data_IF_550997212702
#
_entry.id   IF_550997212702
#
_cell.length_a   1.000
_cell.length_b   1.000
_cell.length_c   1.000
_cell.angle_alpha   90.00
_cell.angle_beta   90.00
_cell.angle_gamma   90.00
#
_symmetry.space_group_name_H-M   'P 1'
#
loop_
_entity.id
_entity.type
_entity.pdbx_description
1 polymer ?
#
# COMPACT_ATOMS: atom_id res chain seq x y z
N UNK A 1 19.60 24.97 27.10
CA UNK A 1 20.60 25.36 26.35
C UNK A 1 20.72 24.20 25.09
N UNK A 2 20.67 23.63 23.85
CA UNK A 2 21.07 22.69 23.15
C UNK A 2 22.46 22.53 22.92
N UNK A 3 22.31 20.92 23.43
CA UNK A 3 23.86 20.65 22.75
C UNK A 3 24.27 20.44 21.72
N UNK A 4 25.33 21.17 21.39
CA UNK A 4 26.02 21.49 20.10
C UNK A 4 27.40 20.55 19.70
N UNK A 5 27.18 19.45 20.94
CA UNK A 5 28.58 18.32 20.71
C UNK A 5 28.18 17.20 20.41
N UNK A 6 26.70 16.92 20.21
CA UNK A 6 26.29 16.18 19.64
C UNK A 6 26.37 15.81 18.09
N UNK A 7 26.82 14.81 17.63
CA UNK A 7 27.32 14.62 16.11
C UNK A 7 26.46 13.63 15.86
N UNK A 8 26.04 14.03 14.37
CA UNK A 8 24.68 12.96 13.26
C UNK A 8 25.08 11.77 13.74
N UNK A 9 26.07 11.18 13.37
CA UNK A 9 26.40 9.93 13.80
C UNK A 9 26.13 9.12 15.28
N UNK A 10 25.98 10.22 16.04
CA UNK A 10 25.86 9.74 17.46
C UNK A 10 24.53 9.54 17.74
N UNK A 11 23.66 10.14 17.31
CA UNK A 11 22.04 10.11 17.00
C UNK A 11 22.07 8.36 15.91
N UNK A 12 22.34 8.34 15.25
CA UNK A 12 22.32 7.57 14.43
C UNK A 12 22.61 6.64 14.98
N UNK A 13 23.92 5.95 15.20
CA UNK A 13 24.29 4.73 16.52
C UNK A 13 23.12 4.19 17.41
N UNK A 14 23.12 6.01 17.90
CA UNK A 14 22.10 5.21 19.20
C UNK A 14 20.09 4.88 18.92
N UNK A 15 20.01 5.37 17.71
CA UNK A 15 18.56 4.92 17.41
C UNK A 15 18.88 3.42 16.75
N UNK A 16 19.63 3.03 16.44
CA UNK A 16 20.08 1.55 15.50
C UNK A 16 20.12 0.77 16.88
N UNK A 17 21.08 0.99 17.87
CA UNK A 17 21.36 0.61 19.15
C UNK A 17 20.17 -0.43 20.02
N UNK A 18 19.36 0.87 19.58
CA UNK A 18 17.70 1.43 20.61
C UNK A 18 16.72 -0.05 20.07
N UNK A 19 16.50 -0.42 19.11
CA UNK A 19 15.68 -1.22 18.36
C UNK A 19 16.23 -2.13 16.97
N UNK A 20 17.77 -2.83 17.53
CA UNK A 20 18.00 -3.31 16.53
C UNK A 20 17.63 -4.96 15.39
N UNK A 21 16.98 -4.35 14.21
CA UNK A 21 16.47 -5.50 13.58
C UNK A 21 15.18 -5.12 12.84
N UNK A 22 14.28 -3.89 13.97
CA UNK A 22 13.10 -3.78 14.00
C UNK A 22 12.85 -2.10 13.08
N UNK A 23 14.47 -1.48 13.47
CA UNK A 23 14.09 0.12 13.03
C UNK A 23 15.48 0.46 12.69
N UNK A 24 15.82 0.96 11.50
CA UNK A 24 17.01 0.86 11.37
C UNK A 24 17.35 3.15 10.48
N UNK A 25 18.47 3.82 10.69
CA UNK A 25 18.30 4.97 10.40
C UNK A 25 18.82 4.74 9.23
N UNK A 26 18.16 6.08 8.70
CA UNK A 26 18.69 6.08 6.61
C UNK A 26 19.25 7.31 6.62
N UNK A 27 19.17 8.17 7.25
CA UNK A 27 19.94 9.56 7.37
C UNK A 27 19.38 10.50 8.93
N UNK A 28 20.65 11.20 8.64
CA UNK A 28 19.89 12.64 10.11
C UNK A 28 20.92 13.98 9.46
N UNK A 29 20.25 14.49 9.44
CA UNK A 29 20.40 16.03 9.00
C UNK A 29 20.15 17.09 9.95
N UNK A 30 20.91 18.01 10.50
CA UNK A 30 20.42 19.43 10.84
C UNK A 30 20.06 20.40 10.35
N UNK A 31 18.80 20.60 10.41
CA UNK A 31 17.30 21.40 9.99
C UNK A 31 17.49 22.64 11.01
N UNK A 32 16.58 24.01 10.54
CA UNK A 32 16.31 24.48 10.85
C UNK A 32 15.01 24.88 12.03
N UNK A 33 15.32 25.60 12.96
CA UNK A 33 13.96 25.46 14.30
C UNK A 33 13.02 26.19 13.97
N UNK A 34 12.48 26.41 12.57
CA UNK A 34 11.54 26.60 12.01
C UNK A 34 10.76 25.36 11.26
N UNK A 35 11.37 23.89 11.25
CA UNK A 35 10.86 22.98 10.76
C UNK A 35 10.08 21.59 11.85
N UNK A 36 8.80 21.67 11.30
CA UNK A 36 8.58 20.49 11.50
C UNK A 36 7.68 19.30 10.66
N UNK A 37 8.10 17.79 11.10
CA UNK A 37 8.21 17.13 10.21
C UNK A 37 6.27 17.05 9.66
N UNK A 38 5.60 17.22 10.43
CA UNK A 38 4.17 17.16 9.54
C UNK A 38 3.89 18.16 9.12
N UNK A 39 4.23 19.45 9.26
CA UNK A 39 3.85 20.81 8.66
C UNK A 39 4.47 21.32 7.66
N UNK A 40 5.69 21.12 7.79
CA UNK A 40 6.53 21.30 6.77
C UNK A 40 6.68 20.14 5.08
N UNK A 41 5.67 19.02 5.43
CA UNK A 41 5.75 18.04 4.54
C UNK A 41 4.36 18.42 3.21
N UNK A 42 4.96 18.34 1.85
CA UNK A 42 3.95 19.00 0.89
C UNK A 42 3.14 17.64 0.64
N UNK A 43 3.79 16.55 0.44
CA UNK A 43 3.19 15.43 -0.19
C UNK A 43 3.58 14.53 0.80
N UNK A 44 2.47 13.26 0.91
CA UNK A 44 2.71 11.81 1.46
C UNK A 44 2.49 10.82 0.15
N UNK A 45 3.39 9.58 -0.37
CA UNK A 45 3.24 8.91 -0.93
C UNK A 45 3.39 7.42 -0.44
N UNK A 46 2.45 6.72 -0.40
CA UNK A 46 1.98 5.29 -0.05
C UNK A 46 2.35 4.36 -1.15
N UNK A 47 3.26 2.91 -1.09
CA UNK A 47 3.26 2.22 -2.00
C UNK A 47 2.54 1.09 -1.13
N UNK A 48 1.60 0.60 -1.75
CA UNK A 48 1.23 -1.18 -1.98
C UNK A 48 1.68 -1.86 -2.91
N UNK A 49 2.42 -3.17 -2.00
CA UNK A 49 2.81 -3.93 -2.66
C UNK A 49 1.89 -5.28 -2.69
N UNK A 50 1.67 -5.87 -3.67
CA UNK A 50 0.45 -7.35 -3.65
C UNK A 50 1.42 -7.88 -4.39
N UNK A 51 1.10 -9.51 -3.23
CA UNK A 51 1.94 -10.59 -3.70
C UNK A 51 1.30 -10.92 -4.78
N UNK A 52 1.15 -11.24 -5.88
CA UNK A 52 0.29 -11.95 -6.82
C UNK A 52 1.26 -13.00 -7.05
N UNK A 53 0.23 -14.39 -6.54
CA UNK A 53 0.76 -15.69 -6.91
C UNK A 53 -0.21 -15.64 -8.04
N UNK A 54 0.72 -16.34 -8.91
CA UNK A 54 0.40 -17.35 -9.93
C UNK A 54 -0.11 -18.33 -9.40
N UNK A 55 -1.06 -18.64 -9.91
CA UNK A 55 -2.14 -19.88 -9.32
C UNK A 55 -1.42 -21.43 -9.10
N UNK A 56 0.07 -21.65 -8.81
CA UNK A 56 0.63 -22.76 -9.11
C UNK A 56 0.84 -23.70 -7.29
N UNK A 57 0.25 -22.70 -6.70
CA UNK A 57 0.16 -23.28 -5.67
C UNK A 57 -1.47 -24.64 -5.07
N UNK A 58 -1.51 -24.82 -6.42
CA UNK A 58 -2.15 -26.71 -6.43
C UNK A 58 -1.75 -27.64 -6.29
N UNK A 59 -1.67 -27.76 -4.86
CA UNK A 59 -0.88 -29.48 -4.41
C UNK A 59 -1.27 -30.12 -5.65
N UNK A 60 0.11 -30.54 -6.07
CA UNK A 60 0.27 -31.72 -6.88
C UNK A 60 -0.01 -32.83 -6.22
N UNK A 61 -1.28 -33.45 -6.32
CA UNK A 61 -2.48 -34.24 -5.95
C UNK A 61 -2.58 -35.03 -6.96
N UNK A 62 -2.59 -35.82 -8.02
CA UNK A 62 -2.79 -36.94 -9.15
C UNK A 62 -4.45 -36.70 -10.27
N UNK A 63 -3.77 -36.40 -11.31
CA UNK A 63 -4.77 -36.89 -12.23
C UNK A 63 -4.75 -35.97 -14.04
N UNK A 64 -3.60 -36.75 -14.35
CA UNK A 64 -4.46 -36.96 -15.99
C UNK A 64 -5.12 -35.80 -16.48
N UNK A 65 -4.52 -35.39 -17.53
CA UNK A 65 -5.02 -34.78 -18.58
C UNK A 65 -6.13 -34.00 -19.09
N UNK A 66 -5.62 -32.80 -19.51
CA UNK A 66 -6.28 -32.33 -20.74
C UNK A 66 -5.48 -30.61 -21.18
N UNK A 67 -5.47 -30.51 -21.67
CA UNK A 67 -4.20 -29.13 -22.70
C UNK A 67 -5.89 -27.94 -22.54
N UNK A 68 -5.60 -27.30 -22.34
CA UNK A 68 -6.60 -26.19 -23.14
C UNK A 68 -5.96 -24.66 -22.79
N UNK A 69 -6.02 -24.53 -24.02
CA UNK A 69 -5.89 -23.50 -25.50
C UNK A 69 -5.97 -22.14 -24.27
N UNK A 70 -4.86 -21.48 -24.71
CA UNK A 70 -4.48 -19.71 -25.41
C UNK A 70 -5.99 -19.42 -24.26
N UNK A 71 -6.09 -18.12 -23.40
CA UNK A 71 -7.20 -17.45 -23.27
C UNK A 71 -6.40 -16.00 -23.12
N UNK A 72 -7.40 -16.50 -24.88
CA UNK A 72 -7.95 -14.61 -25.49
C UNK A 72 -8.14 -13.91 -24.19
N UNK A 73 -7.33 -13.02 -23.91
CA UNK A 73 -8.20 -11.68 -22.95
C UNK A 73 -8.95 -10.62 -23.66
N UNK A 74 -9.99 -10.55 -23.97
CA UNK A 74 -10.94 -9.87 -24.74
C UNK A 74 -12.47 -9.67 -24.42
N UNK A 75 -12.50 -10.04 -23.08
CA UNK A 75 -14.42 -9.62 -22.59
C UNK A 75 -14.54 -8.44 -21.73
N UNK A 76 -15.19 -7.42 -22.42
CA UNK A 76 -15.68 -6.23 -20.96
C UNK A 76 -17.13 -7.09 -20.82
N UNK A 77 -16.71 -7.91 -19.41
CA UNK A 77 -17.76 -8.28 -18.51
C UNK A 77 -18.45 -6.51 -17.96
N UNK A 78 -19.57 -6.08 -18.59
CA UNK A 78 -19.90 -5.11 -17.87
C UNK A 78 -21.35 -5.70 -17.36
N UNK A 79 -21.84 -6.44 -16.58
CA UNK A 79 -23.00 -7.00 -16.12
C UNK A 79 -23.60 -6.67 -14.79
N UNK A 80 -23.47 -5.46 -14.52
CA UNK A 80 -24.35 -5.18 -13.43
C UNK A 80 -26.01 -5.71 -13.45
N UNK A 81 -25.19 -6.99 -12.57
CA UNK A 81 -26.92 -7.88 -11.97
C UNK A 81 -26.88 -7.58 -10.67
N UNK A 82 -27.65 -6.45 -9.74
CA UNK A 82 -27.96 -6.03 -8.79
C UNK A 82 -28.72 -7.39 -8.30
N UNK A 83 -28.50 -8.28 -7.46
CA UNK A 83 -29.03 -9.38 -6.23
C UNK A 83 -28.55 -10.49 -6.47
N UNK A 84 -27.45 -10.89 -5.34
CA UNK A 84 -27.42 -11.50 -4.08
C UNK A 84 -26.06 -12.00 -3.49
N UNK A 85 -26.39 -11.83 -2.00
CA UNK A 85 -25.26 -11.13 -0.97
C UNK A 85 -25.14 -12.81 -0.50
N UNK A 86 -24.44 -13.59 -1.42
CA UNK A 86 -24.20 -14.83 -0.77
C UNK A 86 -22.86 -15.79 -1.43
N UNK A 87 -21.90 -15.94 -0.66
CA UNK A 87 -20.93 -16.19 -1.04
C UNK A 87 -19.88 -16.40 -2.31
N UNK A 88 -20.16 -15.51 -3.25
CA UNK A 88 -19.14 -15.29 -3.98
C UNK A 88 -17.80 -15.95 -3.53
N UNK A 89 -17.28 -16.68 -4.61
CA UNK A 89 -15.83 -17.29 -4.13
C UNK A 89 -15.18 -15.78 -4.88
N UNK A 90 -14.50 -15.30 -3.93
CA UNK A 90 -13.54 -14.31 -4.07
C UNK A 90 -12.36 -14.66 -5.40
N UNK A 91 -12.40 -14.34 -6.57
CA UNK A 91 -11.40 -14.33 -7.69
C UNK A 91 -10.00 -13.76 -7.00
N UNK A 92 -9.14 -13.80 -6.49
CA UNK A 92 -7.77 -13.71 -6.58
C UNK A 92 -6.79 -13.12 -7.52
N UNK A 93 -7.32 -13.41 -9.11
CA UNK A 93 -7.28 -12.97 -9.98
C UNK A 93 -7.90 -11.38 -10.75
N UNK A 94 -6.94 -10.78 -11.37
CA UNK A 94 -7.38 -9.17 -11.23
C UNK A 94 -6.59 -8.71 -12.66
N UNK A 95 -7.38 -8.05 -13.45
CA UNK A 95 -6.13 -7.44 -14.61
C UNK A 95 -5.92 -6.42 -14.11
N UNK A 96 -4.19 -6.32 -13.92
CA UNK A 96 -3.27 -4.65 -13.94
C UNK A 96 -3.70 -3.68 -14.38
N UNK A 97 -3.87 -4.03 -15.81
CA UNK A 97 -4.45 -2.89 -16.92
C UNK A 97 -5.83 -2.17 -15.94
N UNK A 98 -6.81 -2.74 -16.20
CA UNK A 98 -8.24 -2.03 -15.63
C UNK A 98 -8.30 -1.89 -14.14
N UNK A 99 -7.05 -2.24 -13.37
CA UNK A 99 -7.15 -1.40 -12.31
C UNK A 99 -5.81 -0.12 -12.37
N UNK A 100 -5.11 -0.55 -12.77
CA UNK A 100 -4.88 1.04 -13.48
C UNK A 100 -5.67 2.47 -14.14
N UNK A 101 -6.38 1.72 -15.57
CA UNK A 101 -7.56 2.69 -15.58
C UNK A 101 -8.54 3.50 -14.66
N UNK A 102 -9.03 2.38 -13.55
CA UNK A 102 -9.61 2.86 -12.46
C UNK A 102 -8.73 4.29 -11.83
N UNK A 103 -7.28 3.71 -11.28
CA UNK A 103 -6.52 4.58 -10.30
C UNK A 103 -6.27 5.78 -11.19
N UNK A 104 -6.57 6.06 -12.36
CA UNK A 104 -6.34 7.01 -13.30
C UNK A 104 -7.40 8.01 -12.87
N UNK A 105 -8.77 7.63 -12.70
CA UNK A 105 -9.96 8.07 -12.23
C UNK A 105 -9.74 9.28 -10.74
N UNK A 106 -8.86 8.44 -9.76
CA UNK A 106 -9.08 8.88 -8.75
C UNK A 106 -7.45 9.49 -8.71
N UNK A 107 -7.14 10.25 -9.80
CA UNK A 107 -6.05 11.29 -10.10
C UNK A 107 -6.91 12.70 -9.92
N UNK A 108 -6.36 13.53 -9.48
CA UNK A 108 -6.47 15.64 -9.56
C UNK A 108 -7.10 15.61 -7.99
N UNK A 109 -7.33 17.00 -7.87
CA UNK A 109 -7.40 17.42 -7.08
C UNK A 109 -9.04 17.75 -6.49
N UNK A 110 -9.65 17.83 -7.06
CA UNK A 110 -11.35 17.80 -7.42
C UNK A 110 -12.47 16.72 -6.22
N UNK A 111 -11.60 15.78 -6.37
CA UNK A 111 -11.98 14.27 -5.44
C UNK A 111 -13.20 14.71 -4.33
N UNK A 112 -13.94 14.07 -4.07
CA UNK A 112 -14.45 13.69 -2.20
C UNK A 112 -13.74 12.06 -2.29
N UNK A 113 -12.59 11.82 -1.27
CA UNK A 113 -11.99 10.69 -1.09
C UNK A 113 -12.77 9.91 0.12
N UNK A 114 -13.89 11.43 1.33
CA UNK A 114 -14.76 10.74 2.10
C UNK A 114 -14.98 9.29 1.91
N UNK A 115 -15.88 8.64 0.79
CA UNK A 115 -15.88 7.35 0.92
C UNK A 115 -14.58 6.31 1.29
N UNK A 116 -13.86 6.57 0.91
CA UNK A 116 -12.76 6.05 1.23
C UNK A 116 -11.93 6.13 2.65
N UNK A 117 -12.42 7.11 3.13
CA UNK A 117 -11.99 7.30 4.44
C UNK A 117 -12.53 6.63 5.45
N UNK A 118 -12.26 5.36 6.18
CA UNK A 118 -12.45 5.36 7.39
C UNK A 118 -12.88 6.47 8.26
N UNK A 119 -13.78 6.29 8.94
CA UNK A 119 -14.44 6.77 9.98
C UNK A 119 -12.77 6.75 11.09
N UNK A 120 -12.48 7.47 11.42
CA UNK A 120 -11.27 7.84 12.37
C UNK A 120 -12.36 8.56 13.78
N UNK A 121 -12.49 7.52 14.42
CA UNK A 121 -13.05 7.79 15.66
C UNK A 121 -11.76 8.67 16.28
N UNK A 122 -12.45 10.59 16.50
CA UNK A 122 -11.67 11.55 16.77
C UNK A 122 -10.70 10.88 18.30
N UNK A 123 -9.49 9.94 18.17
CA UNK A 123 -8.71 10.21 19.41
C UNK A 123 -8.48 11.69 20.03
N UNK A 124 -9.65 11.97 20.93
CA UNK A 124 -9.20 13.16 21.53
C UNK A 124 -7.54 12.79 22.42
N UNK A 125 -6.78 13.30 22.34
CA UNK A 125 -6.09 13.74 23.32
C UNK A 125 -6.82 14.19 24.44
N UNK A 126 -6.64 13.39 25.56
CA UNK A 126 -6.89 14.29 26.67
C UNK A 126 -5.35 14.77 27.31
#
# INVERSE_FOLDING_TARGET
>A
TWKKDIKPREIEDAINDAAPGKLRVVSVYEVSRAFHPNFSAKWRRYLYIFPLTDGWDKDQSRGNGESCESFTYNEICDSVSKDELGNEKKSYVFSVRKVNRLLQQLEGKLLSYKMFARDTKASRNE
#
